data_IF_677038274973
#
_entry.id   IF_677038274973
#
_cell.length_a   1.000
_cell.length_b   1.000
_cell.length_c   1.000
_cell.angle_alpha   90.00
_cell.angle_beta   90.00
_cell.angle_gamma   90.00
#
_symmetry.space_group_name_H-M   'P 1'
#
loop_
_entity.id
_entity.type
_entity.pdbx_description
1 polymer ?
#
# COMPACT_ATOMS: atom_id res chain seq x y z
N UNK A 1 -22.77 8.30 12.90
CA UNK A 1 -21.66 7.23 12.56
C UNK A 1 -22.22 5.88 12.41
N UNK A 2 -21.40 4.98 11.55
CA UNK A 2 -21.59 3.37 11.58
C UNK A 2 -22.33 3.44 10.08
N UNK A 3 -21.60 3.61 9.21
CA UNK A 3 -21.79 3.34 7.61
C UNK A 3 -20.80 2.66 7.21
N UNK A 4 -19.51 2.57 7.60
CA UNK A 4 -18.36 1.89 7.19
C UNK A 4 -17.41 1.58 8.64
N UNK A 5 -16.85 0.65 8.25
CA UNK A 5 -15.85 -0.25 9.37
C UNK A 5 -14.18 0.08 9.11
N UNK A 6 -14.23 0.74 7.82
CA UNK A 6 -12.71 0.77 7.54
C UNK A 6 -12.84 1.91 6.22
N UNK A 7 -11.86 2.07 5.67
CA UNK A 7 -11.71 3.26 4.41
C UNK A 7 -10.21 2.36 3.65
N UNK A 8 -10.64 2.55 2.56
CA UNK A 8 -9.70 1.51 1.89
C UNK A 8 -9.43 3.05 0.63
N UNK A 9 -7.94 3.17 0.49
CA UNK A 9 -7.46 4.03 -0.49
C UNK A 9 -6.66 3.59 -1.75
N UNK A 10 -7.12 4.02 -2.95
CA UNK A 10 -6.63 4.06 -3.87
C UNK A 10 -5.52 4.66 -4.39
N UNK A 11 -4.11 4.12 -5.32
CA UNK A 11 -3.48 4.95 -5.79
C UNK A 11 -3.59 6.25 -6.71
N UNK A 12 -3.77 7.15 -6.46
CA UNK A 12 -4.11 8.48 -6.96
C UNK A 12 -3.37 9.85 -6.70
N UNK A 13 -2.82 10.48 -7.30
CA UNK A 13 -2.22 11.30 -7.23
C UNK A 13 -3.21 12.41 -6.05
N UNK A 14 -4.25 12.72 -6.20
CA UNK A 14 -4.91 13.42 -5.84
C UNK A 14 -5.35 13.28 -4.06
N UNK A 15 -5.79 11.69 -3.58
CA UNK A 15 -5.53 10.75 -2.61
C UNK A 15 -4.10 11.05 -1.86
N UNK A 16 -3.07 10.63 -2.83
CA UNK A 16 -2.13 11.07 -2.08
C UNK A 16 -2.12 12.19 -1.27
N UNK A 17 -1.97 13.21 -2.27
CA UNK A 17 -1.88 14.76 -1.52
C UNK A 17 -2.96 14.85 -0.37
N UNK A 18 -4.00 14.11 -0.02
CA UNK A 18 -4.67 14.61 0.64
C UNK A 18 -4.48 13.57 1.52
N UNK A 19 -3.88 12.42 2.06
CA UNK A 19 -3.29 11.40 2.72
C UNK A 19 -3.60 12.00 4.04
N UNK A 20 -2.76 13.42 4.61
CA UNK A 20 -2.65 13.63 5.91
C UNK A 20 -4.15 13.86 6.69
N UNK A 21 -4.75 15.09 6.14
CA UNK A 21 -6.48 14.82 5.96
C UNK A 21 -7.27 13.92 5.84
N UNK A 22 -6.80 12.53 4.94
CA UNK A 22 -7.79 11.70 5.59
C UNK A 22 -7.16 10.78 7.06
N UNK A 23 -6.40 10.83 7.07
CA UNK A 23 -6.01 10.19 8.65
C UNK A 23 -6.08 10.80 9.50
N UNK A 24 -6.07 12.43 9.75
CA UNK A 24 -6.79 13.18 10.60
C UNK A 24 -7.95 12.98 10.87
N UNK A 25 -8.86 12.21 9.99
CA UNK A 25 -10.24 12.51 10.05
C UNK A 25 -11.03 11.08 10.38
N UNK A 26 -9.85 9.98 9.75
CA UNK A 26 -10.54 8.65 10.12
C UNK A 26 -9.98 8.43 11.67
N UNK A 27 -8.69 9.09 12.25
CA UNK A 27 -7.95 8.63 13.22
C UNK A 27 -9.26 9.29 14.34
N UNK A 28 -9.59 10.48 13.90
CA UNK A 28 -11.07 11.24 14.79
C UNK A 28 -12.18 9.91 14.95
N UNK A 29 -12.15 9.64 14.00
CA UNK A 29 -13.45 8.75 14.04
C UNK A 29 -13.59 6.93 14.54
N UNK A 30 -11.95 6.73 14.78
CA UNK A 30 -11.36 5.41 14.78
C UNK A 30 -11.79 4.39 13.63
N UNK A 31 -11.47 5.02 12.46
CA UNK A 31 -11.62 4.43 11.20
C UNK A 31 -10.05 3.79 10.83
N UNK A 32 -10.08 2.51 10.95
CA UNK A 32 -8.52 2.11 9.95
C UNK A 32 -8.48 1.95 8.77
N UNK A 33 -7.78 2.98 7.99
CA UNK A 33 -7.63 3.01 6.44
C UNK A 33 -6.67 2.39 6.03
N UNK A 34 -6.78 1.13 5.01
CA UNK A 34 -5.69 0.49 4.28
C UNK A 34 -5.40 1.01 2.92
N UNK A 35 -4.72 0.97 2.15
CA UNK A 35 -4.06 1.55 1.05
C UNK A 35 -3.38 0.75 0.34
N UNK A 36 -3.30 1.30 -1.16
CA UNK A 36 -2.57 0.12 -2.34
C UNK A 36 -1.24 1.02 -1.91
N UNK A 37 -0.69 2.12 -0.77
CA UNK A 37 0.24 3.13 -1.04
C UNK A 37 1.14 2.91 0.39
N UNK A 38 1.89 1.69 -0.32
CA UNK A 38 3.15 1.66 1.32
C UNK A 38 3.51 2.89 1.88
N UNK A 39 4.14 3.79 1.08
CA UNK A 39 4.35 5.27 1.28
C UNK A 39 3.65 5.59 2.61
N UNK A 40 1.97 5.59 2.17
CA UNK A 40 1.15 6.40 3.32
C UNK A 40 1.15 5.75 4.41
N UNK A 41 1.70 3.80 4.50
CA UNK A 41 1.79 3.39 6.01
C UNK A 41 2.91 3.70 6.71
N UNK A 42 4.58 3.81 5.92
CA UNK A 42 5.54 4.42 6.34
C UNK A 42 5.60 5.85 7.29
N UNK A 43 4.74 6.70 6.41
CA UNK A 43 3.98 8.05 6.76
C UNK A 43 3.43 8.26 8.07
N UNK A 44 2.37 7.12 9.00
CA UNK A 44 1.47 7.11 9.56
C UNK A 44 0.70 7.54 9.21
N UNK A 45 -0.24 7.68 7.86
CA UNK A 45 -1.44 8.37 6.94
C UNK A 45 -2.43 6.93 7.29
N UNK A 46 -1.90 5.48 6.95
CA UNK A 46 -2.56 4.48 7.24
C UNK A 46 -2.07 3.34 8.01
N UNK A 47 -3.02 2.44 8.25
CA UNK A 47 -2.90 1.26 8.97
C UNK A 47 -2.07 0.40 8.63
N UNK A 48 -2.42 -0.32 7.23
CA UNK A 48 -1.98 -0.88 6.33
C UNK A 48 -2.05 -0.83 5.32
N UNK A 49 -1.14 -1.62 4.19
CA UNK A 49 -0.94 -1.74 2.97
C UNK A 49 -0.05 -3.43 2.80
N UNK A 50 -0.64 -3.94 1.58
CA UNK A 50 -0.63 -4.89 0.81
C UNK A 50 0.12 -4.95 -0.79
N UNK A 51 0.91 -4.08 -0.93
CA UNK A 51 1.24 -3.71 -2.35
C UNK A 51 2.55 -4.09 -2.90
N UNK A 52 2.40 -4.08 -4.28
CA UNK A 52 3.90 -3.78 -4.70
C UNK A 52 4.86 -2.27 -4.55
N UNK A 53 6.27 -2.37 -4.48
CA UNK A 53 6.94 -1.17 -4.33
C UNK A 53 7.06 -0.62 -5.54
N UNK A 54 7.52 0.81 -5.48
CA UNK A 54 7.32 1.44 -6.50
C UNK A 54 8.62 0.86 -7.61
N UNK A 55 9.47 0.45 -6.79
CA UNK A 55 11.11 -0.07 -7.32
C UNK A 55 10.36 -1.45 -8.08
N UNK A 56 9.94 -2.12 -7.76
CA UNK A 56 9.76 -3.64 -7.82
C UNK A 56 8.91 -3.27 -9.07
N UNK A 57 7.84 -2.29 -9.57
CA UNK A 57 7.31 -1.73 -10.73
C UNK A 57 7.93 -0.77 -11.26
N UNK A 58 9.28 -0.72 -11.43
CA UNK A 58 10.29 0.36 -11.82
C UNK A 58 10.90 -0.77 -12.87
N UNK A 59 11.30 -1.74 -11.96
CA UNK A 59 12.03 -3.10 -12.55
C UNK A 59 11.57 -4.26 -13.65
N UNK A 60 9.77 -3.79 -13.13
CA UNK A 60 9.30 -4.96 -14.35
C UNK A 60 9.07 -3.88 -15.58
N UNK A 61 8.70 -2.41 -15.00
CA UNK A 61 9.23 -1.78 -16.96
C UNK A 61 10.14 -1.52 -17.24
N UNK A 62 11.35 -1.46 -16.53
CA UNK A 62 12.59 -1.79 -16.92
C UNK A 62 13.06 -2.95 -17.30
N UNK A 63 12.46 -3.86 -17.12
CA UNK A 63 12.06 -5.57 -18.21
C UNK A 63 11.84 -5.37 -19.52
N UNK A 64 10.65 -4.31 -19.48
CA UNK A 64 9.69 -4.66 -20.70
C UNK A 64 10.01 -3.39 -21.60
N UNK A 65 10.83 -2.64 -21.00
CA UNK A 65 11.63 -1.18 -22.31
C UNK A 65 12.56 -2.12 -22.88
N UNK A 66 13.41 -3.10 -22.34
CA UNK A 66 14.60 -3.66 -22.57
C UNK A 66 13.75 -4.85 -23.63
N UNK A 67 13.11 -4.99 -23.72
CA UNK A 67 12.67 -6.26 -24.95
C UNK A 67 11.98 -5.69 -26.16
N UNK A 68 11.81 -4.62 -25.84
CA UNK A 68 11.59 -3.44 -26.76
C UNK A 68 12.15 -3.09 -27.45
N UNK A 69 13.14 -2.25 -27.03
CA UNK A 69 14.61 -1.68 -27.13
C UNK A 69 15.05 -2.87 -28.50
N UNK A 70 15.16 -4.58 -27.69
CA UNK A 70 15.69 -5.24 -28.38
C UNK A 70 14.50 -6.08 -29.69
N UNK A 71 13.93 -5.01 -29.72
CA UNK A 71 12.88 -5.21 -31.30
C UNK A 71 11.99 -6.43 -31.07
N UNK A 72 11.53 -6.30 -29.74
CA UNK A 72 10.21 -6.95 -29.40
C UNK A 72 8.85 -6.22 -29.87
N UNK A 73 8.11 -7.00 -30.39
CA UNK A 73 6.86 -5.87 -30.77
C UNK A 73 5.77 -5.72 -29.72
N UNK A 74 5.66 -4.54 -28.84
CA UNK A 74 5.27 -4.17 -27.99
C UNK A 74 3.70 -4.57 -27.72
N UNK A 75 2.78 -4.71 -28.87
CA UNK A 75 1.85 -5.53 -28.92
C UNK A 75 1.46 -6.88 -28.48
N UNK A 76 2.55 -7.50 -28.67
CA UNK A 76 3.08 -8.68 -28.46
C UNK A 76 3.14 -9.50 -26.73
N UNK A 77 3.55 -8.00 -25.86
CA UNK A 77 4.14 -8.29 -24.68
C UNK A 77 2.69 -7.98 -23.44
N UNK A 78 2.68 -8.98 -23.29
CA UNK A 78 0.84 -9.10 -22.17
C UNK A 78 1.11 -7.71 -21.26
N UNK A 79 0.55 -7.33 -20.82
CA UNK A 79 0.29 -6.39 -19.39
C UNK A 79 0.88 -6.84 -18.14
N UNK A 80 1.86 -6.47 -17.64
CA UNK A 80 2.39 -6.85 -16.71
C UNK A 80 1.15 -6.83 -15.34
N UNK A 81 1.48 -8.32 -14.93
CA UNK A 81 0.61 -8.20 -13.48
C UNK A 81 1.21 -8.77 -12.20
N UNK A 82 1.67 -7.75 -10.70
CA UNK A 82 2.20 -8.36 -10.23
C UNK A 82 1.34 -9.60 -9.59
N UNK A 83 2.28 -10.75 -9.12
CA UNK A 83 1.77 -11.93 -8.42
C UNK A 83 1.22 -11.45 -7.25
N UNK A 84 0.58 -12.51 -5.77
CA UNK A 84 0.75 -12.07 -4.33
C UNK A 84 2.50 -12.59 -4.02
N UNK A 85 2.86 -12.88 -4.53
CA UNK A 85 4.04 -13.67 -3.92
C UNK A 85 5.31 -11.95 -3.85
N UNK A 86 4.55 -11.07 -5.26
CA UNK A 86 5.66 -10.04 -5.20
C UNK A 86 4.45 -8.42 -4.14
N UNK A 87 3.75 -9.04 -3.97
CA UNK A 87 3.24 -8.04 -2.67
C UNK A 87 3.86 -8.46 -1.60
N UNK A 88 3.93 -7.15 -0.75
CA UNK A 88 4.65 -6.96 0.41
C UNK A 88 3.80 -6.73 1.27
N UNK A 89 3.61 -7.08 2.90
CA UNK A 89 2.37 -6.34 3.71
C UNK A 89 2.79 -5.17 4.30
N UNK A 90 2.77 -4.53 5.05
CA UNK A 90 3.29 -2.99 6.06
C UNK A 90 1.96 -3.18 6.81
N UNK A 91 2.63 -2.19 7.75
CA UNK A 91 1.60 -2.44 9.06
C UNK A 91 2.35 -1.38 9.99
N UNK A 92 1.76 -0.50 10.56
CA UNK A 92 2.21 0.68 10.79
C UNK A 92 1.65 0.42 12.57
N UNK A 93 2.89 0.38 13.47
CA UNK A 93 2.33 -0.09 15.14
C UNK A 93 1.44 1.07 15.41
N UNK A 94 2.20 2.24 15.45
CA UNK A 94 1.82 3.89 16.14
C UNK A 94 0.14 3.57 15.69
N UNK A 95 0.14 3.73 14.66
CA UNK A 95 -1.59 3.50 13.99
C UNK A 95 -2.15 2.77 14.52
N UNK A 96 -1.60 1.13 14.76
CA UNK A 96 -2.27 0.50 15.64
C UNK A 96 -3.17 1.06 16.74
N UNK A 97 -1.92 1.62 17.51
CA UNK A 97 -1.91 2.48 19.09
C UNK A 97 -2.95 3.42 18.91
N UNK A 98 -2.76 4.22 18.18
CA UNK A 98 -3.98 5.20 17.76
C UNK A 98 -5.28 4.80 17.62
N UNK A 99 -5.52 3.79 17.27
CA UNK A 99 -6.95 3.16 16.60
C UNK A 99 -7.06 2.34 18.21
N UNK A 100 -6.23 2.02 19.06
CA UNK A 100 -6.28 0.91 20.06
C UNK A 100 -6.82 -0.42 19.32
N UNK A 101 -6.48 -0.83 18.65
CA UNK A 101 -5.74 -2.25 18.41
C UNK A 101 -4.77 -2.90 19.02
N UNK A 102 -4.40 -4.11 19.07
CA UNK A 102 -3.30 -4.87 19.07
C UNK A 102 -2.67 -5.55 17.77
N UNK A 103 -1.46 -6.04 17.59
CA UNK A 103 -1.11 -6.69 16.93
C UNK A 103 -1.45 -7.96 17.25
N UNK A 104 -2.23 -9.00 16.02
CA UNK A 104 -2.80 -10.01 16.36
C UNK A 104 -1.17 -11.05 16.24
N UNK A 105 -1.53 -12.90 17.54
CA UNK A 105 -0.31 -12.98 17.52
C UNK A 105 0.06 -13.65 16.20
N UNK A 106 -0.40 -13.85 15.32
CA UNK A 106 -0.06 -14.33 13.82
C UNK A 106 0.89 -13.57 13.22
N UNK A 107 1.10 -12.24 13.44
CA UNK A 107 1.63 -11.10 12.81
C UNK A 107 2.97 -10.58 13.35
N UNK A 108 3.19 -11.47 14.98
CA UNK A 108 4.00 -10.46 16.05
C UNK A 108 5.41 -10.54 15.36
N UNK A 109 6.13 -11.82 15.07
CA UNK A 109 6.78 -11.96 14.28
C UNK A 109 7.19 -11.21 12.97
N UNK A 110 5.91 -10.83 12.24
CA UNK A 110 5.77 -9.93 11.19
C UNK A 110 6.95 -9.15 10.82
N UNK A 111 7.78 -8.81 9.60
CA UNK A 111 8.97 -8.39 9.31
C UNK A 111 8.31 -6.86 8.59
N UNK A 112 6.78 -6.86 8.44
CA UNK A 112 6.18 -6.50 7.97
C UNK A 112 5.46 -5.17 8.67
N UNK A 113 6.09 -4.79 9.85
CA UNK A 113 5.73 -3.91 10.84
C UNK A 113 6.68 -2.77 11.11
N UNK A 114 6.34 -1.71 10.68
CA UNK A 114 6.98 -0.45 11.15
C UNK A 114 6.19 0.79 11.69
N UNK A 115 7.18 1.73 12.30
CA UNK A 115 7.05 2.37 13.62
C UNK A 115 6.61 3.90 12.72
#
# INVERSE_FOLDING_TARGET
MGRVDALFTVASGRIQQGMAAISATADRAKLPVITSIPQAVAQNYALAAFAVSFAQSGEAAGRIAGKVLNGTDPASIPAYRATAAEHRPMINAKKMETLGLTIPPALADCKCIVQ
#
